data_IF_632075301425
#
_entry.id   IF_632075301425
#
_cell.length_a   1.000
_cell.length_b   1.000
_cell.length_c   1.000
_cell.angle_alpha   90.00
_cell.angle_beta   90.00
_cell.angle_gamma   90.00
#
_symmetry.space_group_name_H-M   'P 1'
#
loop_
_entity.id
_entity.type
_entity.pdbx_description
1 polymer ?
#
# COMPACT_ATOMS: atom_id res chain seq x y z
N UNK A 1 -16.46 52.83 -41.05
CA UNK A 1 -16.97 51.31 -40.65
C UNK A 1 -18.53 52.28 -39.86
N UNK A 2 -19.44 52.31 -39.83
CA UNK A 2 -20.26 52.38 -39.06
C UNK A 2 -20.34 52.60 -37.61
N UNK A 3 -20.38 53.12 -36.60
CA UNK A 3 -20.48 53.42 -35.40
C UNK A 3 -21.65 52.29 -34.44
N UNK A 4 -22.44 51.81 -35.22
CA UNK A 4 -23.49 51.14 -35.01
C UNK A 4 -22.97 49.50 -35.18
N UNK A 5 -22.16 49.28 -36.09
CA UNK A 5 -21.18 47.58 -36.08
C UNK A 5 -19.94 48.36 -35.13
N UNK A 6 -19.48 48.82 -34.62
CA UNK A 6 -18.72 48.68 -33.66
C UNK A 6 -19.01 48.32 -32.23
N UNK A 7 -20.32 48.84 -32.21
CA UNK A 7 -21.06 48.56 -30.92
C UNK A 7 -21.29 47.42 -30.79
N UNK A 8 -22.42 46.74 -31.75
CA UNK A 8 -22.31 45.39 -32.10
C UNK A 8 -21.44 44.36 -31.85
N UNK A 9 -20.16 44.73 -32.29
CA UNK A 9 -18.94 43.77 -32.14
C UNK A 9 -18.50 43.58 -30.74
N UNK A 10 -18.55 44.99 -30.07
CA UNK A 10 -18.13 45.24 -28.83
C UNK A 10 -19.14 44.22 -27.82
N UNK A 11 -20.34 44.24 -28.10
CA UNK A 11 -21.45 43.46 -27.26
C UNK A 11 -21.51 41.88 -27.70
N UNK A 12 -20.99 41.58 -28.55
CA UNK A 12 -20.66 40.37 -29.36
C UNK A 12 -19.21 39.60 -27.97
N UNK A 13 -18.57 40.65 -28.27
CA UNK A 13 -17.31 40.00 -27.63
C UNK A 13 -17.41 39.96 -26.41
N UNK A 14 -18.12 40.96 -25.55
CA UNK A 14 -18.67 40.40 -24.36
C UNK A 14 -18.99 39.32 -23.72
N UNK A 15 -20.34 39.18 -24.76
CA UNK A 15 -20.87 37.78 -24.09
C UNK A 15 -20.51 36.66 -24.18
N UNK A 16 -19.45 36.70 -24.91
CA UNK A 16 -18.32 35.35 -25.69
C UNK A 16 -17.10 35.41 -24.36
N UNK A 17 -16.90 36.39 -23.35
CA UNK A 17 -16.15 36.37 -22.38
C UNK A 17 -16.63 35.97 -21.07
N UNK A 18 -18.23 36.26 -21.13
CA UNK A 18 -18.99 36.38 -19.84
C UNK A 18 -18.95 34.54 -20.13
N UNK A 19 -19.56 33.76 -21.14
CA UNK A 19 -19.80 32.30 -21.57
C UNK A 19 -18.88 31.51 -21.02
N UNK A 20 -17.24 31.68 -20.48
CA UNK A 20 -16.73 30.94 -19.75
C UNK A 20 -17.35 30.55 -18.38
N UNK A 21 -18.57 29.76 -18.66
CA UNK A 21 -19.05 29.55 -17.56
C UNK A 21 -17.90 29.18 -16.12
N UNK A 22 -18.93 29.44 -15.26
CA UNK A 22 -17.61 28.73 -13.29
C UNK A 22 -18.02 27.44 -13.51
N UNK A 23 -16.76 27.20 -12.82
CA UNK A 23 -16.69 25.51 -12.94
C UNK A 23 -17.67 25.38 -11.73
N UNK A 24 -18.72 24.80 -11.97
CA UNK A 24 -19.50 24.25 -10.89
C UNK A 24 -18.65 23.43 -9.72
N UNK A 25 -18.76 23.90 -8.63
CA UNK A 25 -18.24 23.09 -7.59
C UNK A 25 -19.12 21.87 -7.33
N UNK A 26 -19.12 21.09 -8.33
CA UNK A 26 -20.03 19.90 -7.56
C UNK A 26 -19.15 19.47 -6.30
N UNK A 27 -19.59 19.60 -5.69
CA UNK A 27 -19.16 18.80 -4.21
C UNK A 27 -20.02 17.80 -4.11
N UNK A 28 -19.76 16.74 -5.12
CA UNK A 28 -20.41 15.10 -4.96
C UNK A 28 -19.84 14.04 -6.44
N UNK A 29 -18.95 14.03 -5.43
CA UNK A 29 -17.90 12.76 -6.05
C UNK A 29 -17.94 11.51 -4.51
N UNK A 30 -19.03 11.24 -3.90
CA UNK A 30 -19.27 10.32 -2.98
C UNK A 30 -19.22 9.20 -4.30
N UNK A 31 -18.80 9.16 -5.57
CA UNK A 31 -19.02 8.14 -6.73
C UNK A 31 -17.94 6.87 -6.27
N UNK A 32 -17.74 6.19 -6.54
CA UNK A 32 -17.07 4.61 -6.04
C UNK A 32 -15.87 4.49 -7.32
N UNK A 33 -15.49 5.30 -7.58
CA UNK A 33 -14.54 5.89 -8.50
C UNK A 33 -13.61 7.13 -7.71
N UNK A 34 -14.05 7.61 -6.70
CA UNK A 34 -13.66 8.56 -6.05
C UNK A 34 -12.22 8.58 -5.15
N UNK A 35 -12.19 7.68 -4.81
CA UNK A 35 -11.03 7.56 -3.52
C UNK A 35 -9.80 7.15 -4.32
N UNK A 36 -8.92 7.88 -4.48
CA UNK A 36 -7.32 7.42 -5.08
C UNK A 36 -6.77 6.29 -4.62
N UNK A 37 -6.32 5.58 -5.53
CA UNK A 37 -5.49 4.00 -4.75
C UNK A 37 -5.23 4.31 -3.62
N UNK A 38 -4.13 4.93 -3.57
CA UNK A 38 -3.51 5.63 -2.10
C UNK A 38 -4.55 5.96 -0.35
N UNK A 39 -5.61 6.14 -0.95
CA UNK A 39 -6.15 6.46 0.20
C UNK A 39 -7.10 4.98 1.06
N UNK A 40 -6.78 3.93 0.49
CA UNK A 40 -7.57 3.09 0.57
C UNK A 40 -6.72 2.33 1.32
N UNK A 41 -5.16 2.37 1.06
CA UNK A 41 -4.19 1.57 1.59
C UNK A 41 -3.35 2.78 2.68
N UNK A 42 -3.85 3.83 2.97
CA UNK A 42 -3.53 4.40 4.28
C UNK A 42 -3.72 4.36 5.57
N UNK A 43 -3.15 4.21 6.64
CA UNK A 43 -3.54 3.93 7.97
C UNK A 43 -3.08 5.19 8.75
N UNK A 44 -3.66 5.90 9.78
CA UNK A 44 -2.95 6.73 10.03
C UNK A 44 -1.94 6.07 11.05
N UNK A 45 -1.15 7.53 11.67
CA UNK A 45 -0.14 6.83 13.07
C UNK A 45 -1.38 6.76 14.05
N UNK A 46 -0.98 5.68 14.75
CA UNK A 46 -2.60 5.40 15.80
C UNK A 46 -3.39 4.53 15.50
N UNK A 47 -3.73 4.01 14.55
CA UNK A 47 -4.68 3.48 13.82
C UNK A 47 -4.23 1.93 13.71
N UNK A 48 -5.09 0.77 13.76
CA UNK A 48 -4.85 -0.47 13.56
C UNK A 48 -5.02 -0.37 11.60
N UNK A 49 -4.00 -1.79 11.70
CA UNK A 49 -4.36 -2.66 10.36
C UNK A 49 -5.45 -3.47 10.85
N UNK A 50 -6.53 -3.79 9.90
CA UNK A 50 -7.62 -4.64 9.79
C UNK A 50 -7.21 -5.76 9.75
N UNK A 51 -6.77 -6.03 9.36
CA UNK A 51 -6.07 -8.15 8.92
C UNK A 51 -4.50 -8.12 8.73
N UNK A 52 -4.14 -9.50 9.69
CA UNK A 52 -2.56 -9.89 9.54
C UNK A 52 -2.53 -11.09 8.12
N UNK A 53 -1.56 -10.13 7.47
CA UNK A 53 -1.00 -11.30 6.32
C UNK A 53 0.52 -12.08 6.68
N UNK A 54 -0.27 -13.42 6.77
CA UNK A 54 1.70 -14.50 7.37
C UNK A 54 1.28 -14.32 5.38
N UNK A 55 2.77 -14.22 4.94
CA UNK A 55 3.16 -14.20 3.42
C UNK A 55 4.40 -14.85 4.38
N UNK A 56 4.70 -15.80 3.08
CA UNK A 56 6.38 -16.69 2.77
C UNK A 56 7.38 -15.27 2.20
N UNK A 57 8.55 -15.93 3.24
CA UNK A 57 9.65 -15.43 2.93
C UNK A 57 10.31 -15.60 1.44
N UNK A 58 9.79 -17.01 1.26
CA UNK A 58 10.19 -17.79 0.07
C UNK A 58 11.82 -18.15 0.34
N UNK A 59 12.68 -18.00 -0.20
CA UNK A 59 13.91 -18.46 -0.09
C UNK A 59 14.69 -17.50 1.10
N UNK A 60 14.55 -16.98 1.63
CA UNK A 60 14.68 -16.62 3.02
C UNK A 60 14.85 -17.09 4.24
N UNK A 61 13.66 -18.63 3.84
CA UNK A 61 13.11 -19.13 5.11
C UNK A 61 12.36 -18.85 5.80
N UNK A 62 12.14 -17.36 6.26
CA UNK A 62 11.41 -16.93 7.42
C UNK A 62 10.13 -16.50 6.91
N UNK A 63 9.24 -16.59 7.57
CA UNK A 63 7.40 -16.10 7.75
C UNK A 63 7.46 -14.73 8.12
N UNK A 64 7.21 -13.99 7.03
CA UNK A 64 6.48 -12.65 7.67
C UNK A 64 5.12 -12.18 8.06
N UNK A 65 5.20 -11.52 8.65
CA UNK A 65 3.54 -10.55 9.01
C UNK A 65 3.46 -9.11 9.00
N UNK A 66 2.54 -8.97 7.61
CA UNK A 66 2.28 -7.44 6.80
C UNK A 66 0.65 -7.32 7.63
N UNK A 67 0.59 -5.86 8.50
CA UNK A 67 -0.60 -5.44 8.06
C UNK A 67 -1.23 -5.41 6.99
N UNK A 68 -3.13 -5.14 7.20
CA UNK A 68 -3.52 -4.94 5.46
C UNK A 68 -4.62 -4.16 6.04
N UNK A 69 -4.75 -2.72 5.73
CA UNK A 69 -4.49 -2.22 3.77
C UNK A 69 -3.25 -1.59 3.81
N UNK A 70 -2.24 -1.36 4.93
CA UNK A 70 -0.82 -0.71 4.83
C UNK A 70 -0.17 -1.15 4.43
N UNK A 71 0.04 -2.46 4.19
CA UNK A 71 1.23 -2.91 3.86
C UNK A 71 2.43 -3.15 4.85
N UNK A 72 2.19 -2.45 5.66
CA UNK A 72 3.40 -2.90 7.09
C UNK A 72 3.88 -4.10 6.92
N UNK A 73 5.64 -4.36 6.94
CA UNK A 73 6.03 -5.50 7.91
C UNK A 73 5.74 -4.98 9.40
N UNK A 74 5.14 -6.15 10.24
CA UNK A 74 5.07 -6.15 11.73
C UNK A 74 6.33 -7.23 12.22
N UNK A 75 6.17 -7.95 11.52
CA UNK A 75 6.98 -8.86 12.14
C UNK A 75 7.82 -9.85 11.25
N UNK A 76 9.01 -9.98 11.35
CA UNK A 76 9.58 -11.82 10.79
C UNK A 76 10.18 -12.53 11.50
N UNK A 77 9.76 -13.74 11.65
CA UNK A 77 9.11 -15.39 12.28
C UNK A 77 10.58 -16.37 12.03
N UNK A 78 11.66 -16.29 12.72
CA UNK A 78 12.52 -17.51 11.99
C UNK A 78 12.29 -18.76 11.89
N UNK A 79 12.26 -19.48 10.59
CA UNK A 79 11.65 -20.92 10.57
C UNK A 79 12.66 -22.05 10.16
N UNK A 80 13.44 -21.39 9.32
CA UNK A 80 13.80 -22.19 8.41
C UNK A 80 15.37 -21.34 7.89
N UNK A 81 15.99 -21.11 8.61
CA UNK A 81 16.64 -20.47 8.23
C UNK A 81 17.82 -19.78 9.54
N UNK A 82 18.63 -19.51 9.76
CA UNK A 82 19.76 -18.87 10.95
C UNK A 82 19.20 -17.14 10.95
N UNK A 83 18.54 -16.50 12.04
CA UNK A 83 18.18 -15.27 12.13
C UNK A 83 19.23 -15.00 13.34
N UNK A 84 20.13 -14.02 13.15
CA UNK A 84 21.10 -13.17 14.05
C UNK A 84 20.55 -12.20 14.76
N UNK A 85 19.96 -11.48 14.28
CA UNK A 85 18.54 -10.43 15.27
C UNK A 85 18.56 -10.53 16.65
N UNK A 86 17.77 -12.35 16.26
CA UNK A 86 16.74 -12.44 16.97
C UNK A 86 18.07 -14.02 17.87
N UNK A 87 18.77 -14.24 17.71
CA UNK A 87 19.86 -15.57 17.96
C UNK A 87 19.08 -16.58 17.40
N UNK A 88 18.32 -16.89 16.46
CA UNK A 88 17.93 -18.10 15.89
C UNK A 88 18.69 -19.00 15.32
N UNK A 89 18.66 -20.42 15.71
CA UNK A 89 20.13 -20.78 15.49
C UNK A 89 21.17 -20.63 16.05
N UNK A 90 21.08 -19.86 16.92
CA UNK A 90 22.27 -19.64 18.24
C UNK A 90 22.38 -19.88 19.51
N UNK A 91 21.13 -19.64 20.30
CA UNK A 91 20.36 -20.28 21.48
C UNK A 91 20.59 -21.63 21.64
N UNK A 92 20.92 -21.88 22.98
CA UNK A 92 20.38 -23.55 22.72
C UNK A 92 18.81 -24.13 22.61
N UNK A 93 18.13 -22.99 22.60
CA UNK A 93 16.52 -23.82 22.80
C UNK A 93 16.25 -23.53 21.16
N UNK A 94 17.18 -23.04 19.99
CA UNK A 94 16.34 -22.48 18.64
C UNK A 94 17.60 -23.51 18.03
N UNK A 95 18.61 -24.01 18.55
CA UNK A 95 20.05 -24.79 17.69
C UNK A 95 19.41 -26.16 17.52
N UNK A 96 18.35 -27.12 18.07
CA UNK A 96 17.28 -28.47 17.96
C UNK A 96 16.89 -27.85 16.18
N UNK A 97 16.23 -26.91 16.03
CA UNK A 97 15.01 -26.46 15.22
C UNK A 97 15.48 -26.58 13.69
N UNK A 98 17.04 -26.19 13.86
CA UNK A 98 17.78 -26.44 12.01
C UNK A 98 18.59 -27.67 12.35
N UNK A 99 18.10 -29.09 13.19
CA UNK A 99 18.83 -30.00 13.28
C UNK A 99 17.72 -30.93 12.18
N UNK A 100 18.35 -31.56 11.46
CA UNK A 100 17.26 -32.64 10.29
C UNK A 100 17.90 -34.22 10.85
N UNK A 101 17.22 -35.10 9.96
CA UNK A 101 18.04 -36.40 10.09
C UNK A 101 19.58 -36.78 9.33
N UNK A 102 19.74 -35.69 8.55
CA UNK A 102 21.07 -34.98 7.84
C UNK A 102 22.08 -34.71 8.77
N UNK A 103 21.62 -33.94 10.06
CA UNK A 103 22.06 -32.89 10.60
C UNK A 103 21.95 -31.51 10.28
N UNK A 104 22.98 -30.39 10.49
CA UNK A 104 22.43 -29.47 10.74
C UNK A 104 22.07 -28.56 9.60
N UNK A 105 20.94 -28.14 9.16
CA UNK A 105 20.58 -27.19 7.86
C UNK A 105 20.12 -25.99 7.86
N UNK A 106 20.50 -24.93 8.07
CA UNK A 106 20.55 -23.53 8.28
C UNK A 106 19.69 -22.76 7.07
N UNK A 107 19.21 -23.31 6.22
CA UNK A 107 18.63 -22.63 5.21
C UNK A 107 17.17 -23.54 4.96
N UNK A 108 16.36 -23.06 4.03
CA UNK A 108 15.33 -23.53 3.68
C UNK A 108 14.28 -22.33 2.95
N UNK A 109 13.28 -22.67 2.05
CA UNK A 109 12.02 -22.23 1.30
C UNK A 109 10.67 -22.19 2.12
N UNK A 110 10.18 -21.06 2.68
CA UNK A 110 9.13 -20.99 3.04
C UNK A 110 8.02 -20.83 1.89
N UNK A 111 7.83 -22.04 1.45
CA UNK A 111 6.65 -21.97 0.49
C UNK A 111 5.42 -21.25 0.66
N UNK A 112 4.38 -22.29 1.09
CA UNK A 112 3.08 -21.65 1.56
C UNK A 112 2.54 -21.83 3.55
N UNK A 113 2.54 -20.67 3.19
CA UNK A 113 1.96 -20.48 4.87
C UNK A 113 0.25 -20.77 4.91
N UNK A 114 -0.04 -21.52 5.57
CA UNK A 114 -1.30 -21.73 6.08
C UNK A 114 -2.00 -21.53 7.57
N UNK A 115 -3.19 -20.95 7.51
CA UNK A 115 -3.97 -20.62 9.00
C UNK A 115 -5.49 -20.86 9.15
#
# INVERSE_FOLDING_TARGET
MKINNLLGIVAISAVIFTSCGSPKDDKSSNGVLGGNAAQRAYVAPGEYDEFYAFLSGGFSGQLSVYGLPSGRLFKVIPVFSQDGEKAYGYNEETKPMLNTSYGFVPWGDAHHPDI
#
